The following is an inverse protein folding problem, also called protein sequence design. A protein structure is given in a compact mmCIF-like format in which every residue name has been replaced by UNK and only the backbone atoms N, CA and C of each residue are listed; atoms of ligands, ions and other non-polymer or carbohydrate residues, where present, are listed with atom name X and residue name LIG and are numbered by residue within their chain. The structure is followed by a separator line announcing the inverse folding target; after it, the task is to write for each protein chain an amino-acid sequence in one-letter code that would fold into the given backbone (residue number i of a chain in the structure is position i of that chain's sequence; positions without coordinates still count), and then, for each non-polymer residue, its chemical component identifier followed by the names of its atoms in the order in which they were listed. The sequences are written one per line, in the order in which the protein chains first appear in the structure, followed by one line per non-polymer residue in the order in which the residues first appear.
data_IF_981859246543
#
_entry.id   IF_981859246543
#
_cell.length_a   1.000
_cell.length_b   1.000
_cell.length_c   1.000
_cell.angle_alpha   90.00
_cell.angle_beta   90.00
_cell.angle_gamma   90.00
#
_symmetry.space_group_name_H-M   'P 1'
#
loop_
_entity.id
_entity.type
_entity.pdbx_description
1 polymer ?
#
# COMPACT_ATOMS: atom_id res chain seq x y z
N UNK A 1 -8.74 -14.43 37.79
CA UNK A 1 -8.88 -15.02 36.65
C UNK A 1 -10.68 -15.45 36.19
N UNK A 2 -10.98 -15.13 37.80
CA UNK A 2 -12.92 -15.91 37.91
C UNK A 2 -14.03 -14.44 37.15
N UNK A 3 -13.29 -13.20 36.85
CA UNK A 3 -13.96 -11.92 36.19
C UNK A 3 -14.20 -12.77 34.77
N UNK A 4 -13.46 -13.50 33.65
CA UNK A 4 -13.06 -13.53 32.67
C UNK A 4 -14.51 -14.76 32.52
N UNK A 5 -14.50 -15.85 33.18
CA UNK A 5 -15.01 -16.59 33.06
C UNK A 5 -16.60 -16.62 33.56
N UNK A 6 -16.38 -15.90 34.45
CA UNK A 6 -18.08 -15.24 34.33
C UNK A 6 -18.14 -14.14 33.74
N UNK A 7 -17.62 -13.40 32.98
CA UNK A 7 -17.95 -12.63 31.41
C UNK A 7 -18.54 -13.95 30.53
N UNK A 8 -17.46 -14.86 30.31
CA UNK A 8 -17.66 -15.67 28.87
C UNK A 8 -19.21 -16.35 29.49
N UNK A 9 -19.16 -16.96 30.45
CA UNK A 9 -20.51 -17.64 31.13
C UNK A 9 -21.58 -16.67 31.16
N UNK A 10 -21.93 -15.75 31.25
CA UNK A 10 -22.92 -14.59 30.70
C UNK A 10 -23.45 -14.52 29.52
N UNK A 11 -21.88 -14.54 28.69
CA UNK A 11 -22.17 -14.07 27.13
C UNK A 11 -22.57 -15.40 26.75
N UNK A 12 -22.39 -16.70 26.98
CA UNK A 12 -22.77 -17.65 26.11
C UNK A 12 -24.28 -18.47 26.53
N UNK A 13 -25.02 -17.71 27.49
CA UNK A 13 -26.05 -18.32 28.59
C UNK A 13 -26.95 -17.56 27.54
N UNK A 14 -26.89 -16.37 26.67
CA UNK A 14 -28.04 -15.38 26.10
C UNK A 14 -27.45 -15.99 24.73
N UNK A 15 -29.26 -17.09 24.56
CA UNK A 15 -29.42 -17.20 22.90
C UNK A 15 -29.27 -16.39 22.08
N UNK A 16 -29.46 -14.93 22.31
CA UNK A 16 -29.11 -13.76 21.24
C UNK A 16 -27.58 -13.36 21.17
N UNK A 17 -26.91 -13.51 22.42
CA UNK A 17 -25.44 -13.29 22.16
C UNK A 17 -24.77 -14.80 21.49
N UNK A 18 -25.43 -15.55 21.47
CA UNK A 18 -25.00 -16.95 20.51
C UNK A 18 -24.82 -16.57 19.30
N UNK A 19 -26.15 -16.10 18.44
CA UNK A 19 -26.84 -15.96 17.44
C UNK A 19 -25.59 -14.64 16.76
N UNK A 20 -25.79 -13.59 17.43
CA UNK A 20 -24.71 -12.91 16.85
C UNK A 20 -23.39 -12.87 16.98
N UNK A 21 -22.96 -13.97 17.74
CA UNK A 21 -21.52 -14.52 17.60
C UNK A 21 -21.44 -15.59 15.98
N UNK A 22 -22.35 -16.11 16.09
CA UNK A 22 -22.09 -16.99 14.73
C UNK A 22 -22.52 -16.01 13.40
N UNK A 23 -23.07 -14.73 13.56
CA UNK A 23 -23.02 -14.02 12.38
C UNK A 23 -21.98 -13.35 12.22
N UNK A 24 -21.49 -13.17 13.71
CA UNK A 24 -20.12 -12.37 13.50
C UNK A 24 -18.82 -13.47 12.56
N UNK A 25 -18.86 -14.40 13.14
CA UNK A 25 -17.91 -15.68 12.46
C UNK A 25 -18.59 -15.53 11.00
N UNK A 26 -19.62 -15.90 10.73
CA UNK A 26 -20.25 -16.04 9.06
C UNK A 26 -19.96 -14.96 8.27
N UNK A 27 -19.54 -13.63 9.09
CA UNK A 27 -19.57 -12.55 8.14
C UNK A 27 -17.87 -12.46 8.10
N UNK A 28 -17.22 -13.38 8.89
CA UNK A 28 -15.67 -12.98 8.59
C UNK A 28 -15.23 -14.27 8.75
N UNK A 29 -15.70 -15.24 7.70
CA UNK A 29 -15.67 -16.38 7.60
C UNK A 29 -15.05 -16.53 6.17
N UNK A 30 -15.51 -15.51 5.33
CA UNK A 30 -15.43 -15.42 3.46
C UNK A 30 -14.07 -14.07 3.48
N UNK A 31 -13.27 -13.73 4.16
CA UNK A 31 -12.01 -13.01 4.37
C UNK A 31 -11.17 -13.60 4.97
N UNK A 32 -11.26 -15.22 5.99
CA UNK A 32 -10.08 -16.08 5.75
C UNK A 32 -9.98 -17.18 4.80
N UNK A 33 -11.30 -17.27 4.35
CA UNK A 33 -11.46 -18.69 3.62
C UNK A 33 -12.02 -17.86 2.22
N UNK A 34 -11.19 -17.32 1.23
CA UNK A 34 -12.04 -17.42 0.27
C UNK A 34 -12.44 -18.44 -0.37
N UNK A 35 -13.14 -18.51 -1.73
CA UNK A 35 -14.19 -19.96 -1.91
C UNK A 35 -13.38 -20.18 -2.64
N UNK A 36 -12.54 -21.53 -2.82
CA UNK A 36 -11.48 -22.18 -4.12
C UNK A 36 -11.98 -21.66 -5.25
N UNK A 37 -11.58 -20.72 -6.18
CA UNK A 37 -11.40 -20.54 -7.22
C UNK A 37 -11.46 -21.90 -8.33
N UNK A 38 -12.57 -21.27 -9.15
CA UNK A 38 -12.42 -23.07 -10.00
C UNK A 38 -11.27 -22.45 -10.60
N UNK A 39 -10.61 -23.73 -10.36
CA UNK A 39 -9.18 -23.88 -11.34
C UNK A 39 -9.27 -23.50 -12.92
N UNK A 40 -8.74 -22.36 -12.92
CA UNK A 40 -8.95 -21.57 -14.56
C UNK A 40 -7.59 -22.33 -15.58
N UNK A 41 -7.33 -23.20 -15.02
CA UNK A 41 -6.36 -23.89 -15.78
C UNK A 41 -7.16 -25.24 -16.44
N UNK A 42 -7.13 -24.91 -18.23
CA UNK A 42 -7.52 -25.71 -19.13
C UNK A 42 -7.00 -27.29 -18.66
N UNK A 43 -7.50 -28.22 -18.36
CA UNK A 43 -6.73 -29.55 -18.22
C UNK A 43 -5.62 -30.08 -19.70
N UNK A 44 -4.65 -30.42 -19.26
CA UNK A 44 -4.04 -30.87 -20.52
C UNK A 44 -4.38 -31.04 -21.70
N UNK A 45 -5.60 -31.83 -21.56
CA UNK A 45 -6.55 -32.54 -22.62
C UNK A 45 -7.41 -31.52 -23.50
N UNK A 46 -7.91 -30.23 -22.58
CA UNK A 46 -8.33 -29.08 -22.88
C UNK A 46 -7.38 -28.49 -23.59
N UNK A 47 -6.50 -28.16 -23.34
CA UNK A 47 -4.92 -27.70 -24.10
C UNK A 47 -4.49 -27.82 -25.13
N UNK A 48 -4.66 -29.13 -25.66
CA UNK A 48 -4.23 -29.43 -26.67
C UNK A 48 -5.62 -29.38 -27.98
N UNK A 49 -6.48 -28.88 -27.62
CA UNK A 49 -7.55 -28.78 -28.84
C UNK A 49 -8.70 -27.25 -28.69
N UNK A 50 -7.50 -26.53 -28.18
CA UNK A 50 -7.94 -25.14 -28.35
C UNK A 50 -6.85 -24.71 -29.89
N UNK A 51 -7.83 -23.86 -30.40
CA UNK A 51 -7.30 -23.34 -31.74
C UNK A 51 -6.52 -21.80 -31.54
N UNK A 52 -5.76 -21.82 -32.42
CA UNK A 52 -4.39 -20.62 -32.33
C UNK A 52 -4.97 -19.52 -32.13
N UNK A 53 -4.51 -18.94 -31.08
CA UNK A 53 -5.13 -17.48 -31.20
C UNK A 53 -3.71 -16.74 -31.20
N UNK A 54 -3.45 -16.24 -32.32
CA UNK A 54 -2.42 -15.82 -32.71
C UNK A 54 -2.99 -14.80 -33.83
N UNK A 55 -2.66 -13.61 -34.15
CA UNK A 55 -2.37 -13.17 -36.21
C UNK A 55 -2.14 -14.22 -36.89
N UNK A 56 -2.99 -14.28 -37.79
CA UNK A 56 -2.02 -14.96 -39.02
C UNK A 56 -0.85 -14.43 -39.89
N UNK A 57 0.25 -14.67 -39.90
CA UNK A 57 1.19 -14.11 -40.56
C UNK A 57 1.27 -13.44 -41.56
N UNK A 58 0.61 -12.28 -42.21
CA UNK A 58 0.35 -11.97 -43.33
C UNK A 58 2.14 -12.33 -44.18
N UNK A 59 1.96 -12.96 -45.16
CA UNK A 59 3.11 -12.43 -46.24
C UNK A 59 2.85 -11.33 -47.08
N UNK A 60 3.69 -10.57 -46.82
CA UNK A 60 3.94 -9.32 -48.03
C UNK A 60 5.27 -8.81 -47.93
N UNK A 61 5.17 -8.84 -49.58
CA UNK A 61 6.56 -8.74 -50.20
C UNK A 61 6.90 -7.56 -49.69
N UNK A 62 8.97 -7.71 -50.24
CA UNK A 62 9.73 -5.86 -50.83
C UNK A 62 9.16 -5.11 -50.56
N UNK A 63 10.04 -4.15 -50.62
CA UNK A 63 11.72 -3.35 -50.73
C UNK A 63 11.33 -2.62 -49.86
N UNK A 64 12.72 -1.96 -49.15
CA UNK A 64 14.29 -2.50 -49.62
C UNK A 64 14.86 -1.34 -48.60
N UNK A 65 15.86 -2.36 -48.07
CA UNK A 65 17.29 -1.70 -47.78
C UNK A 65 18.43 -2.95 -47.52
N UNK A 66 19.31 -2.82 -48.61
CA UNK A 66 20.66 -3.79 -48.86
C UNK A 66 21.76 -3.29 -47.15
N UNK A 67 21.81 -4.53 -46.83
CA UNK A 67 23.31 -4.95 -46.37
C UNK A 67 23.46 -6.18 -46.26
N UNK A 68 23.93 -7.18 -46.87
CA UNK A 68 24.29 -8.31 -45.77
C UNK A 68 25.69 -8.65 -45.27
N UNK A 69 25.55 -9.09 -44.07
CA UNK A 69 26.41 -9.67 -43.18
C UNK A 69 25.57 -10.46 -41.83
N UNK A 70 25.45 -11.87 -42.35
CA UNK A 70 25.23 -12.91 -41.27
C UNK A 70 25.59 -13.02 -40.01
N UNK A 71 24.93 -12.62 -38.96
CA UNK A 71 25.10 -12.78 -37.33
C UNK A 71 23.75 -12.59 -37.25
N UNK A 72 23.52 -13.19 -35.62
CA UNK A 72 22.82 -13.13 -34.97
C UNK A 72 22.32 -11.93 -34.39
N UNK A 73 21.24 -10.97 -34.68
CA UNK A 73 21.05 -9.72 -33.91
C UNK A 73 21.45 -9.93 -32.45
N UNK A 74 22.30 -8.79 -32.33
CA UNK A 74 23.06 -8.78 -30.80
C UNK A 74 21.78 -8.81 -30.21
N UNK A 75 21.63 -9.57 -29.53
CA UNK A 75 21.35 -9.12 -27.71
C UNK A 75 20.88 -7.66 -27.21
N UNK A 76 20.27 -7.06 -27.63
CA UNK A 76 20.21 -5.59 -26.87
C UNK A 76 18.83 -5.49 -26.88
N UNK A 77 18.36 -6.21 -25.80
CA UNK A 77 17.21 -6.04 -25.27
C UNK A 77 16.99 -5.00 -23.95
N UNK A 78 17.23 -3.89 -24.38
CA UNK A 78 17.25 -2.96 -23.21
C UNK A 78 16.01 -2.17 -23.19
N UNK A 79 15.24 -2.51 -22.15
CA UNK A 79 13.69 -1.77 -21.62
C UNK A 79 13.80 -0.19 -22.62
N UNK A 80 12.63 -0.13 -23.57
CA UNK A 80 12.75 1.47 -24.03
C UNK A 80 12.87 2.54 -22.68
N UNK A 81 12.71 2.28 -21.40
CA UNK A 81 12.59 3.11 -20.32
C UNK A 81 12.97 1.97 -18.87
N UNK A 82 13.85 2.05 -18.30
CA UNK A 82 14.00 2.23 -17.04
C UNK A 82 12.74 1.96 -16.00
N UNK A 83 11.97 1.24 -15.36
CA UNK A 83 11.15 1.04 -14.40
C UNK A 83 11.66 2.23 -13.64
N UNK A 84 10.50 2.76 -13.00
CA UNK A 84 10.67 3.90 -11.75
C UNK A 84 11.67 3.77 -10.83
N UNK A 85 12.20 4.16 -10.83
CA UNK A 85 13.46 3.71 -9.33
C UNK A 85 12.74 4.67 -8.37
N UNK A 86 12.59 4.31 -6.95
CA UNK A 86 12.35 4.99 -5.77
C UNK A 86 13.88 5.21 -5.14
N UNK A 87 13.95 6.43 -5.33
CA UNK A 87 15.76 7.15 -4.79
C UNK A 87 14.93 7.38 -3.45
N UNK A 88 16.05 7.07 -3.04
CA UNK A 88 16.39 7.37 -1.25
C UNK A 88 16.26 9.14 -1.34
N UNK A 89 15.40 9.70 -0.91
CA UNK A 89 15.31 11.52 -0.44
C UNK A 89 14.99 12.01 1.08
N UNK A 90 15.36 12.95 1.38
CA UNK A 90 14.97 13.37 2.55
C UNK A 90 14.44 14.61 2.04
N UNK A 91 13.18 14.37 3.06
CA UNK A 91 11.84 15.24 3.28
C UNK A 91 11.72 16.25 4.14
N UNK A 92 11.50 17.32 3.90
CA UNK A 92 10.87 18.15 4.80
C UNK A 92 9.38 17.96 4.61
N UNK A 93 8.76 18.77 5.73
CA UNK A 93 7.68 19.09 5.96
C UNK A 93 6.90 19.58 4.32
N UNK A 94 6.81 20.65 4.12
CA UNK A 94 6.79 21.26 2.85
C UNK A 94 7.15 20.45 1.55
N UNK A 95 8.02 19.57 1.33
CA UNK A 95 8.42 19.39 0.24
C UNK A 95 7.45 17.83 0.23
N UNK A 96 7.82 17.26 1.26
CA UNK A 96 6.57 16.00 1.47
C UNK A 96 5.29 16.59 1.44
N UNK A 97 4.40 17.48 1.71
CA UNK A 97 3.03 17.99 1.41
C UNK A 97 2.74 18.16 -0.35
N UNK A 98 3.60 18.24 -1.20
CA UNK A 98 3.62 18.01 -2.26
C UNK A 98 3.53 16.87 -2.72
N UNK A 99 3.08 15.87 -2.14
CA UNK A 99 2.86 14.70 -2.41
C UNK A 99 1.70 13.99 -1.57
N UNK A 100 0.61 14.60 -1.82
CA UNK A 100 -0.73 14.59 -1.75
C UNK A 100 -1.58 13.62 -2.44
N UNK A 101 -0.82 13.46 -3.24
CA UNK A 101 -1.69 12.77 -4.42
C UNK A 101 -3.15 13.50 -5.21
N UNK A 102 -2.80 14.73 -5.11
CA UNK A 102 -3.63 15.96 -5.71
C UNK A 102 -3.56 15.54 -6.87
N UNK A 103 -2.32 15.21 -7.51
CA UNK A 103 -2.23 15.44 -8.82
C UNK A 103 -2.31 14.30 -9.92
N UNK A 104 -3.28 13.56 -9.29
CA UNK A 104 -3.94 12.55 -10.30
C UNK A 104 -3.59 11.01 -10.04
N UNK A 105 -3.93 10.35 -10.81
CA UNK A 105 -3.04 9.03 -11.51
C UNK A 105 -1.68 8.52 -11.01
N UNK A 106 -0.65 9.81 -11.31
CA UNK A 106 0.31 9.58 -11.83
C UNK A 106 1.04 10.23 -10.20
N UNK A 107 0.47 10.78 -9.51
CA UNK A 107 0.94 11.73 -8.56
C UNK A 107 1.90 10.85 -7.31
N UNK A 108 2.60 10.72 -6.83
CA UNK A 108 2.56 10.11 -5.16
C UNK A 108 1.88 10.47 -4.55
N UNK A 109 2.11 9.53 -3.70
CA UNK A 109 1.43 9.38 -2.15
C UNK A 109 2.40 9.11 -1.29
N UNK A 110 3.16 10.03 -0.32
CA UNK A 110 3.86 9.89 0.72
C UNK A 110 3.31 10.56 2.08
N UNK A 111 4.01 9.81 3.34
CA UNK A 111 3.46 10.16 4.56
C UNK A 111 4.92 9.82 5.32
N UNK A 112 4.76 10.57 6.51
CA UNK A 112 6.06 10.45 7.46
C UNK A 112 5.49 9.76 8.85
N UNK A 113 6.17 8.89 9.47
CA UNK A 113 5.81 8.33 10.46
C UNK A 113 7.11 8.08 10.99
N UNK A 114 7.23 8.65 12.53
CA UNK A 114 8.64 8.44 13.38
C UNK A 114 9.47 9.06 12.54
N UNK A 115 10.27 10.08 11.39
CA UNK A 115 11.01 10.67 10.93
C UNK A 115 11.13 9.37 9.70
N UNK A 116 10.29 8.58 9.63
CA UNK A 116 10.49 7.40 7.93
C UNK A 116 8.95 8.18 7.06
N UNK A 117 9.94 8.03 5.54
CA UNK A 117 9.11 8.21 4.63
C UNK A 117 8.33 7.23 3.98
N UNK A 118 7.14 6.76 3.89
CA UNK A 118 6.59 5.54 3.42
C UNK A 118 5.44 5.95 1.89
N UNK A 119 6.17 5.28 0.78
CA UNK A 119 5.35 5.65 -0.29
C UNK A 119 4.07 4.61 -0.02
N UNK A 120 2.92 5.67 -0.23
CA UNK A 120 1.99 4.88 0.57
C UNK A 120 0.48 4.66 -1.30
N UNK A 121 1.20 5.18 -2.01
CA UNK A 121 0.57 5.28 -3.66
C UNK A 121 -0.43 3.70 -4.25
N UNK A 122 -0.06 2.84 -4.19
CA UNK A 122 -0.18 1.80 -3.92
C UNK A 122 -1.45 1.33 -3.41
N UNK A 123 -2.22 2.16 -2.30
CA UNK A 123 -3.19 2.41 -1.08
C UNK A 123 -4.03 4.03 -1.63
N UNK A 124 -4.06 4.44 -2.87
CA UNK A 124 -4.51 5.68 -3.36
C UNK A 124 -6.23 5.62 -2.79
N UNK A 125 -6.77 4.39 -2.64
CA UNK A 125 -8.12 4.52 -2.05
C UNK A 125 -8.28 5.12 -0.66
N UNK A 126 -7.56 4.58 -0.22
CA UNK A 126 -6.95 4.96 1.56
C UNK A 126 -6.88 6.26 1.88
N UNK A 127 -5.55 6.58 1.33
CA UNK A 127 -4.63 8.05 1.07
C UNK A 127 -4.57 9.08 0.59
N UNK A 128 -5.76 8.62 -0.68
CA UNK A 128 -5.56 9.88 -1.48
C UNK A 128 -6.72 10.69 -1.53
N UNK A 129 -7.09 11.72 -1.96
CA UNK A 129 -7.89 13.00 -1.27
C UNK A 129 -9.54 12.73 -1.20
N UNK A 130 -9.63 11.30 -1.64
CA UNK A 130 -11.04 11.63 -1.33
C UNK A 130 -11.03 9.92 -0.12
N UNK A 131 -9.84 9.51 0.17
CA UNK A 131 -9.99 8.55 0.97
C UNK A 131 -10.37 8.82 2.28
N UNK A 132 -10.41 7.31 2.81
CA UNK A 132 -10.70 7.90 4.46
C UNK A 132 -9.87 8.59 5.42
N UNK A 133 -8.24 8.37 4.96
CA UNK A 133 -6.85 8.51 5.44
C UNK A 133 -5.89 9.41 4.39
N UNK A 134 -7.02 10.25 3.88
CA UNK A 134 -6.37 11.06 2.45
C UNK A 134 -5.74 12.56 4.21
N UNK A 135 -6.20 12.87 4.95
CA UNK A 135 -5.63 13.58 5.71
C UNK A 135 -4.07 13.48 5.90
N UNK A 136 -3.92 12.11 5.76
CA UNK A 136 -2.38 12.13 6.65
C UNK A 136 -1.44 12.53 4.98
N UNK A 137 -2.21 12.55 3.78
CA UNK A 137 -1.32 12.19 2.87
C UNK A 137 -0.23 13.56 2.60
N UNK A 138 0.61 13.43 2.02
CA UNK A 138 1.81 14.60 2.55
C UNK A 138 2.12 15.08 3.77
N UNK A 139 1.91 14.33 4.73
CA UNK A 139 1.96 15.13 5.94
C UNK A 139 2.92 13.99 7.16
N UNK A 140 3.64 14.59 7.76
CA UNK A 140 4.08 13.52 9.06
C UNK A 140 2.48 13.13 9.92
N UNK A 141 2.00 12.08 10.03
CA UNK A 141 1.41 11.02 10.47
C UNK A 141 1.44 10.27 12.29
N UNK A 142 2.23 10.83 12.58
CA UNK A 142 3.29 10.07 14.13
C UNK A 142 2.55 10.33 14.67
N UNK A 143 1.98 11.65 15.29
CA UNK A 143 0.85 11.76 16.48
C UNK A 143 -0.45 11.32 16.57
N UNK A 144 -0.97 11.02 14.73
CA UNK A 144 -2.51 10.44 14.64
C UNK A 144 -2.32 8.96 14.93
N UNK A 145 -0.80 8.57 14.67
CA UNK A 145 -0.89 7.20 14.77
C UNK A 145 -0.61 6.00 16.35
N UNK A 146 -0.10 7.66 17.02
CA UNK A 146 0.39 7.15 18.35
C UNK A 146 -1.02 7.32 19.11
N UNK A 147 -1.49 8.37 19.08
CA UNK A 147 -3.15 8.70 19.59
C UNK A 147 -4.39 7.48 18.95
N UNK A 148 -4.10 7.03 17.98
CA UNK A 148 -4.84 6.37 16.82
C UNK A 148 -5.82 7.05 17.11
N UNK A 149 -5.85 8.11 16.11
CA UNK A 149 -6.85 9.28 16.35
C UNK A 149 -6.92 9.99 14.63
N UNK A 150 -7.53 10.30 13.64
CA UNK A 150 -7.58 11.19 12.37
C UNK A 150 -7.79 12.18 12.67
N UNK A 151 -8.25 13.31 14.16
CA UNK A 151 -8.44 14.29 14.15
C UNK A 151 -7.21 15.49 13.37
N UNK A 152 -7.85 16.60 12.71
CA UNK A 152 -6.86 17.08 11.85
C UNK A 152 -5.47 18.04 13.11
N UNK A 153 -6.42 18.01 14.22
CA UNK A 153 -5.62 18.63 15.06
C UNK A 153 -4.05 17.97 15.83
N UNK A 154 -4.16 16.78 15.04
CA UNK A 154 -3.14 15.65 15.33
C UNK A 154 -2.28 15.60 14.19
N UNK A 155 -2.27 16.56 12.96
CA UNK A 155 -1.53 16.55 12.06
C UNK A 155 -0.86 17.94 12.51
N UNK A 156 0.94 17.54 12.47
CA UNK A 156 1.56 18.69 12.65
C UNK A 156 1.47 19.74 11.71
N UNK A 157 1.51 21.37 12.05
CA UNK A 157 1.57 22.14 11.13
C UNK A 157 3.17 22.58 10.03
N UNK A 158 2.50 22.72 8.78
CA UNK A 158 3.62 22.56 7.75
C UNK A 158 4.37 24.03 7.94
N UNK A 159 4.12 25.07 8.73
CA UNK A 159 5.03 25.97 8.81
C UNK A 159 5.55 25.86 10.51
N UNK A 160 5.81 24.78 11.17
CA UNK A 160 6.09 24.60 12.55
C UNK A 160 7.32 23.63 12.32
N UNK A 161 8.47 23.27 13.25
CA UNK A 161 9.34 22.33 13.26
C UNK A 161 8.65 20.93 13.30
N UNK A 162 9.14 19.90 13.27
CA UNK A 162 8.60 18.47 13.47
C UNK A 162 8.24 18.33 14.98
N UNK A 163 6.96 17.53 15.35
CA UNK A 163 6.46 17.03 16.41
C UNK A 163 7.50 16.16 17.00
N UNK A 164 8.26 16.47 18.00
CA UNK A 164 8.81 15.65 18.95
C UNK A 164 8.18 14.59 19.64
N UNK A 165 6.91 14.71 19.64
CA UNK A 165 6.01 13.82 20.44
C UNK A 165 6.48 13.40 22.07
N UNK A 166 7.03 14.46 22.77
CA UNK A 166 8.17 14.35 24.03
C UNK A 166 6.91 13.88 24.82
N UNK A 167 5.69 14.25 24.76
CA UNK A 167 4.41 14.49 25.81
C UNK A 167 3.97 13.08 25.70
N UNK A 168 4.03 11.93 24.61
CA UNK A 168 3.57 10.69 24.49
C UNK A 168 3.68 9.15 25.88
N UNK A 169 2.49 8.99 26.44
CA UNK A 169 2.54 8.08 26.99
C UNK A 169 3.57 6.88 25.77
N UNK A 170 3.84 5.59 27.21
CA UNK A 170 5.00 4.25 26.72
C UNK A 170 3.39 3.67 25.75
N UNK A 171 2.53 3.60 26.20
CA UNK A 171 1.52 2.94 25.39
C UNK A 171 1.43 3.83 23.87
N UNK A 172 0.98 4.85 24.17
CA UNK A 172 1.01 5.59 22.97
C UNK A 172 2.44 5.53 21.77
N UNK A 173 3.39 5.47 22.37
CA UNK A 173 4.30 5.03 21.57
C UNK A 173 4.63 3.87 20.87
N UNK A 174 4.12 2.98 21.69
CA UNK A 174 3.93 1.62 21.13
C UNK A 174 3.20 1.51 20.32
N UNK A 175 1.98 1.89 20.00
CA UNK A 175 0.82 2.12 18.99
C UNK A 175 1.43 2.54 17.85
N UNK A 176 2.16 3.49 18.14
CA UNK A 176 2.95 4.29 16.31
C UNK A 176 4.23 3.21 16.40
N UNK A 177 4.74 2.81 16.98
CA UNK A 177 5.74 1.53 16.38
C UNK A 177 5.21 0.29 16.14
N UNK A 178 4.19 -0.29 16.36
CA UNK A 178 3.53 -1.77 15.74
C UNK A 178 3.08 -0.77 14.36
N UNK A 179 2.13 0.78 14.27
CA UNK A 179 1.79 0.96 12.88
C UNK A 179 3.47 1.30 11.81
N UNK A 180 4.37 1.68 12.71
CA UNK A 180 5.83 1.25 11.51
C UNK A 180 5.88 0.31 11.10
N UNK A 181 5.72 -0.85 11.86
CA UNK A 181 6.19 -2.37 11.93
C UNK A 181 4.96 -2.71 10.20
N UNK A 182 3.53 -2.16 10.99
CA UNK A 182 2.36 -2.62 9.55
C UNK A 182 3.23 -1.96 8.13
N UNK A 183 3.30 -0.56 8.33
CA UNK A 183 3.65 -0.05 7.01
C UNK A 183 5.09 -0.44 6.53
N UNK A 184 5.92 -1.01 7.09
CA UNK A 184 7.44 -1.27 6.59
C UNK A 184 7.17 -2.28 6.07
N UNK A 185 5.87 -3.25 6.31
CA UNK A 185 5.70 -4.60 6.16
C UNK A 185 4.59 -4.19 4.66
N UNK A 186 4.40 -3.81 4.38
CA UNK A 186 3.16 -3.62 3.39
C UNK A 186 4.24 -1.91 2.18
N UNK A 187 4.34 -1.20 2.53
CA UNK A 187 4.91 0.18 1.53
C UNK A 187 6.63 0.10 1.53
N UNK A 188 7.43 0.82 0.73
CA UNK A 188 8.53 0.48 0.78
C UNK A 188 8.61 2.31 1.74
N UNK A 189 9.83 2.03 2.72
CA UNK A 189 10.34 3.43 3.11
C UNK A 189 11.26 3.93 1.71
N UNK A 190 10.76 5.14 1.44
CA UNK A 190 11.56 6.12 0.27
C UNK A 190 12.25 7.23 0.76
N UNK A 191 12.75 7.50 2.14
CA UNK A 191 13.38 8.50 2.74
C UNK A 191 13.00 8.92 4.29
N UNK A 192 13.24 9.98 4.78
CA UNK A 192 13.31 10.29 6.23
C UNK A 192 12.97 11.72 5.93
N UNK A 193 11.67 11.63 7.12
CA UNK A 193 11.32 13.63 7.52
C UNK A 193 12.75 14.04 8.58
N UNK A 194 12.71 15.45 7.62
CA UNK A 194 14.08 16.01 7.97
C UNK A 194 13.32 17.35 8.10
N UNK A 195 13.92 18.45 9.62
CA UNK A 195 13.67 19.83 9.97
C UNK A 195 13.39 20.79 8.28
N UNK A 196 12.91 21.63 8.34
CA UNK A 196 13.15 22.55 7.23
C UNK A 196 14.58 22.87 7.15
N UNK A 197 15.13 23.23 6.32
CA UNK A 197 16.69 23.52 5.96
C UNK A 197 17.82 22.51 6.16
N UNK A 198 17.29 21.26 6.75
CA UNK A 198 18.09 20.19 6.52
C UNK A 198 18.08 18.81 5.24
N UNK A 199 17.74 19.63 4.41
CA UNK A 199 17.13 18.97 3.08
C UNK A 199 18.54 18.17 2.36
#
# INVERSE_FOLDING_TARGET
MDNIEHLLASIITNPLNLILLAFVIYCLHPHFFPPSLPSLTPTLAKARNLPPHGPPLSKSSSSSASSSSNGPLPYSHLPRSHPETVVWTRFTPRTLAVHDGSGGSKSKILLGIHGKVFDVSKGRNFYGPDGPYGNFAGRDASRGMAKQSFDLEMLTPLDQPIDKLDDLTPAELNNMREWIGHFSAKYPQVGVLVEEGDE
#
